data_IF_902246962190
#
_entry.id   IF_902246962190
#
_cell.length_a   1.000
_cell.length_b   1.000
_cell.length_c   1.000
_cell.angle_alpha   90.00
_cell.angle_beta   90.00
_cell.angle_gamma   90.00
#
_symmetry.space_group_name_H-M   'P 1'
#
loop_
_entity.id
_entity.type
_entity.pdbx_description
1 polymer ?
#
# COMPACT_ATOMS: atom_id res chain seq x y z
N UNK A 1 -6.05 -17.90 -15.14
CA UNK A 1 -5.81 -18.37 -13.79
C UNK A 1 -6.58 -17.82 -13.36
N UNK A 2 -7.70 -17.84 -11.99
CA UNK A 2 -8.22 -16.93 -11.38
C UNK A 2 -7.51 -16.35 -10.34
N UNK A 3 -7.53 -15.08 -10.82
CA UNK A 3 -6.17 -14.06 -9.89
C UNK A 3 -6.54 -13.68 -8.60
N UNK A 4 -7.88 -14.13 -8.05
CA UNK A 4 -8.83 -14.37 -7.01
C UNK A 4 -8.39 -15.91 -6.41
N UNK A 5 -7.70 -16.80 -6.84
CA UNK A 5 -7.54 -17.94 -6.05
C UNK A 5 -5.84 -17.11 -5.27
N UNK A 6 -5.29 -16.22 -5.75
CA UNK A 6 -3.88 -15.59 -4.73
C UNK A 6 -4.73 -15.04 -3.75
N UNK A 7 -5.91 -14.18 -4.13
CA UNK A 7 -6.52 -13.27 -2.94
C UNK A 7 -6.68 -13.93 -1.73
N UNK A 8 -7.76 -15.26 -2.44
CA UNK A 8 -8.43 -16.13 -1.28
C UNK A 8 -7.73 -16.90 -0.49
N UNK A 9 -6.26 -17.47 -0.80
CA UNK A 9 -5.37 -18.39 -0.04
C UNK A 9 -4.63 -17.20 0.86
N UNK A 10 -4.71 -15.60 0.46
CA UNK A 10 -4.09 -14.79 1.84
C UNK A 10 -5.30 -14.83 2.87
N UNK A 11 -6.43 -15.38 2.62
CA UNK A 11 -7.55 -15.29 3.47
C UNK A 11 -8.08 -16.82 4.05
N UNK A 12 -6.68 -17.73 3.71
CA UNK A 12 -7.08 -19.34 4.22
C UNK A 12 -7.97 -19.45 3.62
N UNK A 13 -8.65 -19.37 2.53
CA UNK A 13 -9.79 -19.72 1.80
C UNK A 13 -9.07 -20.18 0.04
N UNK A 14 -9.89 -20.88 -0.91
CA UNK A 14 -9.75 -21.89 -1.77
C UNK A 14 -11.50 -21.27 -2.74
N UNK A 15 -10.86 -19.90 -3.80
CA UNK A 15 -12.01 -19.39 -4.47
C UNK A 15 -12.45 -20.61 -5.73
N UNK A 16 -13.61 -21.10 -5.81
CA UNK A 16 -14.01 -21.95 -6.60
C UNK A 16 -15.37 -21.11 -7.78
N UNK A 17 -14.21 -20.59 -9.07
CA UNK A 17 -15.63 -20.14 -9.90
C UNK A 17 -16.83 -21.36 -10.31
N UNK A 18 -18.25 -20.57 -10.05
CA UNK A 18 -19.53 -21.26 -9.74
C UNK A 18 -19.70 -22.44 -11.61
N UNK A 19 -18.96 -22.03 -12.47
CA UNK A 19 -18.69 -22.07 -13.78
C UNK A 19 -17.90 -23.60 -14.18
N UNK A 20 -17.02 -23.50 -12.90
CA UNK A 20 -16.38 -25.12 -12.80
C UNK A 20 -17.11 -26.23 -12.11
N UNK A 21 -18.34 -25.68 -11.55
CA UNK A 21 -18.46 -26.58 -10.44
C UNK A 21 -19.34 -27.64 -12.01
N UNK A 22 -19.80 -28.92 -11.69
CA UNK A 22 -20.03 -29.56 -12.53
C UNK A 22 -21.37 -30.19 -11.98
N UNK A 23 -22.70 -30.06 -13.00
CA UNK A 23 -23.75 -30.14 -12.63
C UNK A 23 -24.49 -30.87 -11.74
N UNK A 24 -23.62 -32.57 -11.35
CA UNK A 24 -23.79 -33.23 -10.83
C UNK A 24 -23.49 -33.58 -9.65
N UNK A 25 -24.36 -33.41 -9.04
CA UNK A 25 -24.25 -34.36 -7.40
C UNK A 25 -24.03 -35.46 -7.32
N UNK A 26 -22.44 -36.17 -7.28
CA UNK A 26 -22.07 -37.52 -7.03
C UNK A 26 -21.96 -37.73 -5.57
N UNK A 27 -23.11 -38.73 -4.98
CA UNK A 27 -22.78 -39.27 -3.71
C UNK A 27 -21.80 -40.13 -3.32
N UNK A 28 -20.23 -39.81 -3.84
CA UNK A 28 -19.10 -40.35 -3.11
C UNK A 28 -18.08 -39.45 -3.60
N UNK A 29 -17.35 -39.35 -2.57
CA UNK A 29 -15.87 -38.64 -2.99
C UNK A 29 -15.17 -39.40 -4.27
N UNK A 30 -14.67 -38.43 -5.16
CA UNK A 30 -13.62 -39.12 -6.36
C UNK A 30 -12.33 -38.98 -5.72
N UNK A 31 -11.47 -40.32 -5.88
CA UNK A 31 -10.00 -40.52 -5.84
C UNK A 31 -9.09 -39.02 -5.79
N UNK A 32 -9.25 -38.81 -7.01
CA UNK A 32 -8.26 -37.48 -7.21
C UNK A 32 -8.81 -36.64 -6.36
N UNK A 33 -9.86 -36.13 -6.01
CA UNK A 33 -10.28 -35.60 -4.59
C UNK A 33 -9.35 -35.85 -3.15
N UNK A 34 -9.51 -37.02 -3.07
CA UNK A 34 -8.40 -37.77 -1.78
C UNK A 34 -7.35 -37.39 -1.94
N UNK A 35 -6.45 -37.95 -2.73
CA UNK A 35 -5.52 -37.60 -3.22
C UNK A 35 -5.34 -35.96 -3.38
N UNK A 36 -5.66 -35.02 -3.93
CA UNK A 36 -5.86 -33.51 -3.73
C UNK A 36 -5.70 -33.24 -1.73
N UNK A 37 -6.51 -33.71 -1.34
CA UNK A 37 -6.38 -33.29 0.22
C UNK A 37 -5.50 -33.90 1.34
N UNK A 38 -5.01 -34.99 0.25
CA UNK A 38 -3.18 -36.10 1.37
C UNK A 38 -2.32 -35.19 0.75
N UNK A 39 -2.39 -34.63 -0.23
CA UNK A 39 -1.57 -33.28 -0.72
C UNK A 39 -1.63 -31.88 -0.05
N UNK A 40 -2.59 -31.70 -0.21
CA UNK A 40 -2.81 -30.44 1.28
C UNK A 40 -2.69 -30.26 2.56
N UNK A 41 -2.68 -31.79 2.62
CA UNK A 41 -2.59 -31.80 4.42
C UNK A 41 -0.47 -31.83 4.76
N UNK A 42 -0.14 -32.19 3.68
CA UNK A 42 1.56 -32.21 3.46
C UNK A 42 2.12 -31.11 3.71
N UNK A 43 1.11 -30.06 2.74
CA UNK A 43 1.28 -28.67 2.62
C UNK A 43 1.01 -28.13 4.04
N UNK A 44 0.33 -28.41 5.16
CA UNK A 44 0.00 -28.35 6.14
C UNK A 44 -1.71 -27.47 6.19
N UNK A 45 -2.21 -27.57 5.42
CA UNK A 45 -3.79 -27.70 4.74
C UNK A 45 -4.46 -28.37 5.58
N UNK A 46 -5.41 -27.71 5.70
CA UNK A 46 -7.04 -28.55 6.31
C UNK A 46 -7.90 -27.94 4.91
N UNK A 47 -9.03 -29.14 4.76
CA UNK A 47 -10.42 -28.59 3.92
C UNK A 47 -11.52 -28.93 4.93
N UNK A 48 -12.35 -27.46 4.70
CA UNK A 48 -13.53 -27.32 5.42
C UNK A 48 -14.42 -28.32 4.66
N UNK A 49 -15.53 -28.61 5.27
CA UNK A 49 -15.99 -29.89 4.63
C UNK A 49 -17.28 -28.84 3.54
N UNK A 50 -17.63 -28.18 3.61
CA UNK A 50 -17.54 -26.79 2.41
C UNK A 50 -17.16 -27.28 1.02
N UNK A 51 -15.83 -27.08 1.36
CA UNK A 51 -14.64 -26.44 0.31
C UNK A 51 -14.68 -28.06 0.06
N UNK A 52 -14.75 -29.03 1.28
CA UNK A 52 -14.65 -30.60 0.15
C UNK A 52 -15.53 -31.07 -0.81
N UNK A 53 -16.63 -31.01 -0.22
CA UNK A 53 -17.69 -30.76 -1.21
C UNK A 53 -17.95 -30.32 -2.71
N UNK A 54 -17.63 -28.87 -2.42
CA UNK A 54 -17.07 -28.18 -3.46
C UNK A 54 -15.99 -28.70 -4.65
N UNK A 55 -15.10 -28.79 -4.11
CA UNK A 55 -13.67 -29.71 -4.53
C UNK A 55 -14.44 -31.07 -5.41
N UNK A 56 -15.18 -31.82 -5.02
CA UNK A 56 -15.68 -33.37 -5.17
C UNK A 56 -16.21 -32.64 -6.40
N UNK A 57 -16.90 -31.73 -6.54
CA UNK A 57 -17.41 -31.10 -7.86
C UNK A 57 -16.95 -30.64 -9.06
N UNK A 58 -15.70 -30.29 -8.96
CA UNK A 58 -14.51 -30.09 -9.43
C UNK A 58 -14.12 -30.85 -10.60
N UNK A 59 -13.54 -30.30 -11.97
CA UNK A 59 -12.54 -31.41 -12.35
C UNK A 59 -11.44 -31.75 -12.18
N UNK A 60 -10.71 -32.88 -12.35
CA UNK A 60 -9.37 -33.33 -11.94
C UNK A 60 -7.89 -32.49 -12.39
N UNK A 61 -8.18 -31.50 -14.06
CA UNK A 61 -7.34 -30.92 -14.32
C UNK A 61 -7.59 -29.78 -13.42
N UNK A 62 -8.67 -29.11 -12.71
CA UNK A 62 -9.26 -27.94 -11.96
C UNK A 62 -8.10 -28.14 -10.87
N UNK A 63 -7.96 -29.12 -10.13
CA UNK A 63 -7.58 -30.14 -8.88
C UNK A 63 -6.24 -30.33 -8.99
N UNK A 64 -5.66 -30.05 -10.38
CA UNK A 64 -3.95 -30.12 -10.59
C UNK A 64 -3.30 -28.96 -10.46
N UNK A 65 -4.10 -27.97 -11.24
CA UNK A 65 -4.03 -26.83 -11.17
C UNK A 65 -4.20 -25.88 -10.00
N UNK A 66 -4.80 -26.38 -9.02
CA UNK A 66 -4.93 -25.34 -8.06
C UNK A 66 -3.50 -25.99 -6.66
N UNK A 67 -3.13 -27.48 -7.07
CA UNK A 67 -2.17 -27.86 -6.05
C UNK A 67 -1.14 -27.40 -6.74
N UNK A 68 -0.86 -26.86 -7.73
CA UNK A 68 0.18 -26.45 -8.48
C UNK A 68 0.80 -24.33 -8.16
N UNK A 69 -0.65 -24.20 -8.06
CA UNK A 69 -0.90 -22.74 -7.66
C UNK A 69 0.01 -22.59 -5.98
N UNK A 70 -0.50 -23.52 -5.26
CA UNK A 70 -0.33 -23.95 -3.35
C UNK A 70 1.05 -24.54 -3.42
N UNK A 71 1.81 -24.93 -4.07
CA UNK A 71 2.88 -25.15 -4.58
C UNK A 71 4.09 -24.02 -4.56
N UNK A 72 3.37 -23.68 -5.15
CA UNK A 72 4.26 -22.51 -6.03
C UNK A 72 3.91 -21.00 -4.64
N UNK A 73 2.93 -21.12 -4.38
CA UNK A 73 2.98 -20.15 -3.18
C UNK A 73 3.39 -20.47 -1.82
N UNK A 74 3.84 -21.60 -1.10
CA UNK A 74 4.44 -22.41 -0.58
C UNK A 74 6.05 -22.38 -0.82
N UNK A 75 6.45 -22.11 -2.00
CA UNK A 75 7.76 -22.16 -2.45
C UNK A 75 8.65 -23.39 -2.32
N UNK A 76 7.44 -24.29 -2.67
CA UNK A 76 8.17 -25.93 -2.65
C UNK A 76 9.18 -26.45 -3.47
N UNK A 77 8.75 -25.88 -4.96
CA UNK A 77 10.35 -26.13 -5.83
C UNK A 77 11.24 -24.76 -5.57
N UNK A 78 11.40 -24.52 -4.50
CA UNK A 78 12.25 -23.42 -4.08
C UNK A 78 13.63 -24.59 -3.63
N UNK A 79 14.91 -24.35 -3.91
CA UNK A 79 15.63 -25.32 -3.06
C UNK A 79 16.58 -24.35 -1.71
N UNK A 80 15.34 -24.97 -0.65
CA UNK A 80 16.12 -24.35 0.72
C UNK A 80 17.42 -25.74 1.35
N UNK A 81 17.97 -26.15 0.51
CA UNK A 81 18.89 -27.01 0.45
C UNK A 81 20.09 -25.82 1.09
N UNK A 82 20.43 -25.84 2.44
CA UNK A 82 22.19 -24.90 2.22
C UNK A 82 23.10 -24.92 1.50
N UNK A 83 23.35 -24.19 0.91
CA UNK A 83 24.80 -24.57 -0.25
C UNK A 83 26.23 -25.39 0.31
N UNK A 84 26.10 -25.19 1.38
CA UNK A 84 27.40 -25.59 2.34
C UNK A 84 26.47 -26.59 3.23
N UNK A 85 26.97 -28.30 3.24
CA UNK A 85 26.47 -28.94 3.92
C UNK A 85 27.34 -29.21 5.53
N UNK A 86 26.64 -29.12 6.80
CA UNK A 86 27.24 -28.76 7.50
C UNK A 86 27.86 -27.13 7.88
N UNK A 87 26.68 -26.29 7.41
CA UNK A 87 27.14 -24.78 7.54
C UNK A 87 27.81 -23.98 8.55
N UNK A 88 27.30 -24.79 9.68
CA UNK A 88 28.26 -24.57 11.07
C UNK A 88 29.88 -24.47 11.35
N UNK A 89 30.22 -25.30 10.56
CA UNK A 89 31.58 -25.90 10.28
C UNK A 89 32.06 -24.92 9.04
N UNK A 90 33.42 -23.89 9.26
CA UNK A 90 33.80 -23.09 8.66
C UNK A 90 34.37 -23.77 6.77
N UNK A 91 34.23 -23.55 5.79
CA UNK A 91 34.84 -24.03 4.65
C UNK A 91 36.27 -23.67 4.21
N UNK A 92 36.84 -22.97 5.03
CA UNK A 92 38.11 -22.77 5.09
C UNK A 92 38.64 -22.08 3.67
N UNK A 93 37.62 -21.89 2.84
CA UNK A 93 37.87 -20.90 1.72
C UNK A 93 38.65 -19.27 1.92
N UNK A 94 39.03 -19.40 1.00
CA UNK A 94 40.10 -17.97 0.54
C UNK A 94 39.41 -16.68 -0.83
N UNK A 95 39.90 -15.80 -0.68
CA UNK A 95 39.61 -14.97 -1.86
C UNK A 95 40.32 -15.60 -2.94
N UNK A 96 41.39 -16.00 -2.55
CA UNK A 96 42.47 -16.66 -3.61
C UNK A 96 41.84 -18.13 -4.43
N UNK A 97 40.92 -18.89 -3.04
CA UNK A 97 40.25 -19.51 -4.00
C UNK A 97 39.59 -19.57 -5.40
N UNK A 98 38.86 -18.26 -4.95
CA UNK A 98 37.84 -17.75 -5.90
C UNK A 98 38.52 -17.02 -7.30
N UNK A 99 39.63 -16.16 -7.00
CA UNK A 99 40.05 -16.15 -7.94
C UNK A 99 40.79 -17.01 -8.97
N UNK A 100 41.83 -18.36 -8.22
CA UNK A 100 41.64 -19.30 -9.24
C UNK A 100 40.65 -20.15 -9.91
N UNK A 101 39.67 -19.88 -9.52
CA UNK A 101 38.75 -20.88 -9.40
C UNK A 101 38.22 -19.83 -11.43
N UNK A 102 38.08 -18.56 -11.27
CA UNK A 102 37.96 -17.73 -12.45
C UNK A 102 38.55 -17.57 -13.18
N UNK A 103 40.11 -17.74 -13.30
CA UNK A 103 41.30 -17.99 -14.35
C UNK A 103 41.01 -19.87 -14.39
N UNK A 104 40.56 -20.31 -13.93
CA UNK A 104 40.95 -21.73 -14.14
C UNK A 104 39.74 -22.06 -15.39
N UNK A 105 38.19 -21.63 -15.21
CA UNK A 105 36.84 -21.17 -15.68
C UNK A 105 37.39 -20.54 -17.62
N UNK A 106 37.84 -19.53 -17.68
CA UNK A 106 37.99 -18.92 -18.37
C UNK A 106 39.20 -19.80 -19.45
N UNK A 107 40.64 -20.45 -19.28
CA UNK A 107 41.62 -20.93 -19.45
C UNK A 107 41.36 -22.38 -19.68
N UNK A 108 40.45 -22.95 -18.97
CA UNK A 108 40.05 -24.47 -19.59
C UNK A 108 41.00 -25.31 -18.41
N UNK A 109 41.61 -25.04 -17.26
CA UNK A 109 42.52 -25.57 -16.71
C UNK A 109 41.83 -26.77 -16.36
N UNK A 110 42.75 -27.97 -15.94
CA UNK A 110 42.64 -29.59 -15.53
C UNK A 110 41.62 -29.06 -14.27
N UNK A 111 40.69 -29.72 -13.91
CA UNK A 111 39.53 -29.35 -12.97
C UNK A 111 38.21 -30.45 -13.12
N UNK A 112 37.57 -30.21 -11.85
CA UNK A 112 36.13 -30.79 -11.94
C UNK A 112 35.41 -30.08 -12.64
N UNK A 113 34.55 -30.21 -13.81
CA UNK A 113 33.38 -29.16 -14.64
C UNK A 113 32.33 -29.60 -14.37
N UNK A 114 31.54 -28.52 -13.45
CA UNK A 114 30.14 -28.64 -13.07
C UNK A 114 28.91 -28.60 -14.03
N UNK A 115 27.66 -28.64 -14.16
CA UNK A 115 26.87 -28.17 -14.90
C UNK A 115 26.30 -27.07 -15.27
N UNK A 116 27.14 -26.04 -14.00
CA UNK A 116 26.77 -24.41 -14.63
C UNK A 116 27.92 -24.17 -15.44
N UNK A 117 29.01 -25.06 -15.87
CA UNK A 117 30.02 -25.06 -17.03
C UNK A 117 30.86 -24.00 -16.06
N UNK A 118 31.28 -23.80 -14.75
CA UNK A 118 32.58 -23.92 -14.33
C UNK A 118 33.22 -24.97 -13.97
N UNK A 119 34.77 -24.79 -13.71
CA UNK A 119 35.53 -25.58 -13.54
C UNK A 119 36.36 -25.18 -12.07
N UNK A 120 35.96 -26.24 -11.42
CA UNK A 120 36.90 -26.07 -10.48
C UNK A 120 37.97 -26.67 -10.09
N UNK A 121 39.33 -25.92 -9.74
CA UNK A 121 40.50 -26.54 -9.51
C UNK A 121 40.68 -27.73 -8.32
N UNK A 122 41.04 -28.63 -8.38
CA UNK A 122 41.59 -29.17 -7.11
C UNK A 122 42.31 -28.49 -5.89
N UNK A 123 41.75 -28.78 -5.19
CA UNK A 123 42.67 -28.13 -3.74
C UNK A 123 41.83 -26.37 -3.30
N UNK A 124 40.83 -25.88 -4.15
CA UNK A 124 40.32 -24.85 -3.76
C UNK A 124 38.87 -24.75 -3.17
N UNK A 125 38.08 -25.32 -3.26
CA UNK A 125 37.02 -25.60 -2.62
C UNK A 125 36.84 -27.50 -2.59
N UNK A 126 36.46 -27.79 -1.31
CA UNK A 126 36.22 -28.89 -0.65
C UNK A 126 34.40 -29.84 -1.33
N UNK A 127 34.82 -29.68 -2.45
CA UNK A 127 33.28 -30.51 -3.21
C UNK A 127 32.18 -31.23 -2.42
N UNK A 128 32.94 -32.20 -1.72
CA UNK A 128 31.98 -33.14 -0.98
C UNK A 128 31.18 -32.36 0.12
N UNK A 129 31.43 -31.07 0.58
CA UNK A 129 30.98 -29.87 1.81
C UNK A 129 29.90 -29.36 0.64
N UNK A 130 29.76 -29.42 -0.79
CA UNK A 130 28.45 -28.24 -1.23
C UNK A 130 27.79 -29.06 -1.21
N UNK A 131 26.06 -28.46 -1.76
CA UNK A 131 25.21 -29.41 -2.30
C UNK A 131 24.96 -28.38 -3.89
N UNK A 132 26.09 -27.51 -3.77
CA UNK A 132 25.70 -26.81 -5.27
C UNK A 132 27.39 -26.29 -6.00
N UNK A 133 27.20 -25.32 -6.96
CA UNK A 133 28.12 -24.87 -7.41
C UNK A 133 29.06 -23.70 -5.93
N UNK A 134 30.29 -24.05 -5.81
CA UNK A 134 31.05 -22.86 -4.37
C UNK A 134 31.09 -21.68 -5.02
N UNK A 135 31.46 -21.76 -6.83
CA UNK A 135 31.71 -20.53 -6.99
C UNK A 135 30.76 -19.45 -7.52
N UNK A 136 29.05 -20.07 -8.09
CA UNK A 136 27.86 -19.54 -8.77
C UNK A 136 27.06 -19.81 -7.94
N UNK A 137 26.88 -20.46 -7.08
CA UNK A 137 25.77 -20.88 -5.91
C UNK A 137 24.46 -21.90 -6.72
N UNK A 138 24.75 -22.07 -7.86
CA UNK A 138 24.17 -23.35 -8.67
C UNK A 138 23.90 -24.73 -7.92
N UNK A 139 22.62 -24.85 -7.23
CA UNK A 139 22.34 -25.98 -6.69
C UNK A 139 22.78 -27.29 -7.98
N UNK A 140 23.00 -28.73 -7.01
CA UNK A 140 23.31 -29.96 -7.67
C UNK A 140 22.10 -30.66 -7.85
N UNK A 141 21.42 -30.76 -6.63
CA UNK A 141 19.96 -31.42 -6.30
C UNK A 141 18.80 -30.30 -5.97
N UNK A 142 18.00 -30.40 -6.53
CA UNK A 142 16.76 -29.73 -5.81
C UNK A 142 16.20 -30.82 -4.86
N UNK A 143 16.38 -29.92 -3.48
CA UNK A 143 15.67 -30.63 -2.13
C UNK A 143 14.37 -31.48 -2.31
N UNK A 144 14.05 -32.28 -2.50
CA UNK A 144 12.62 -32.84 -2.18
C UNK A 144 11.59 -32.24 -1.11
N UNK A 145 10.21 -32.82 -0.96
CA UNK A 145 9.71 -31.62 0.21
C UNK A 145 9.99 -32.83 1.21
N UNK A 146 11.09 -31.98 1.77
CA UNK A 146 11.67 -32.91 2.97
C UNK A 146 10.84 -32.43 4.59
N UNK A 147 10.76 -31.29 4.84
CA UNK A 147 9.98 -30.53 5.94
C UNK A 147 8.36 -30.82 5.75
N UNK A 148 7.74 -32.23 6.34
CA UNK A 148 6.38 -32.49 6.38
C UNK A 148 6.09 -31.93 7.39
N UNK A 149 5.05 -31.44 7.89
CA UNK A 149 4.26 -31.14 9.29
C UNK A 149 5.24 -30.12 10.36
N UNK A 150 5.82 -29.17 10.38
CA UNK A 150 5.87 -28.08 11.07
C UNK A 150 4.53 -27.72 12.15
N UNK A 151 4.40 -28.36 13.38
CA UNK A 151 3.80 -27.55 14.24
C UNK A 151 2.03 -27.74 13.85
N UNK A 152 1.72 -29.01 13.97
CA UNK A 152 0.62 -29.54 15.46
C UNK A 152 -0.99 -28.80 14.25
N UNK A 153 -1.26 -27.84 13.96
CA UNK A 153 -2.25 -27.37 13.70
C UNK A 153 -2.79 -27.06 11.92
N UNK A 154 -3.22 -27.56 11.21
CA UNK A 154 -3.43 -27.78 9.73
C UNK A 154 -4.42 -26.21 9.98
N UNK A 155 -3.73 -25.19 9.02
CA UNK A 155 -4.42 -23.97 8.19
C UNK A 155 -5.72 -24.47 7.63
N UNK A 156 -6.45 -24.76 8.30
CA UNK A 156 -8.18 -24.94 7.75
C UNK A 156 -8.57 -23.94 6.60
N UNK A 157 -8.68 -24.59 5.12
CA UNK A 157 -8.90 -23.54 4.08
C UNK A 157 -10.52 -23.50 3.80
N UNK A 158 -10.98 -22.67 3.56
CA UNK A 158 -12.73 -22.32 3.61
C UNK A 158 -13.35 -21.70 2.12
N UNK A 159 -14.20 -22.15 1.82
CA UNK A 159 -14.61 -21.81 0.21
C UNK A 159 -15.04 -20.61 0.36
N UNK A 160 -14.04 -19.91 -0.71
CA UNK A 160 -14.82 -18.66 -1.15
C UNK A 160 -15.93 -18.71 -2.39
N UNK A 161 -17.04 -18.35 -2.49
CA UNK A 161 -17.40 -18.19 -4.13
C UNK A 161 -17.15 -16.11 -4.39
N UNK A 162 -17.79 -16.44 -5.96
CA UNK A 162 -18.02 -14.58 -6.01
C UNK A 162 -18.63 -14.05 -4.79
N UNK A 163 -19.58 -14.39 -3.67
CA UNK A 163 -20.30 -13.31 -2.94
C UNK A 163 -19.33 -13.38 -1.63
N UNK A 164 -18.64 -14.37 -1.38
CA UNK A 164 -17.46 -14.16 0.04
C UNK A 164 -16.26 -13.09 -0.83
N UNK A 165 -16.28 -13.14 -2.14
CA UNK A 165 -15.13 -12.77 -2.30
C UNK A 165 -14.93 -11.13 -2.86
N UNK A 166 -16.03 -11.17 -3.17
CA UNK A 166 -17.18 -9.49 -3.30
C UNK A 166 -17.51 -8.62 -1.73
N UNK A 167 -17.78 -9.83 -1.12
CA UNK A 167 -17.94 -9.38 0.34
C UNK A 167 -16.22 -8.80 0.89
N UNK A 168 -15.53 -9.28 0.64
CA UNK A 168 -13.99 -9.24 1.15
C UNK A 168 -13.61 -7.58 0.66
N UNK A 169 -14.01 -7.64 -1.07
CA UNK A 169 -13.80 -6.49 -1.61
C UNK A 169 -14.36 -5.69 -0.55
N UNK A 170 -15.41 -5.35 -0.49
CA UNK A 170 -16.39 -4.68 -0.08
C UNK A 170 -15.99 -4.03 2.03
N UNK A 171 -15.49 -4.96 2.28
CA UNK A 171 -14.22 -5.02 3.77
C UNK A 171 -13.80 -4.22 3.52
N UNK A 172 -12.89 -4.24 2.59
CA UNK A 172 -11.38 -3.66 2.17
C UNK A 172 -11.93 -2.01 2.18
N UNK A 173 -12.90 -1.57 1.26
CA UNK A 173 -13.10 -0.28 1.13
C UNK A 173 -13.63 0.35 2.06
N UNK A 174 -14.44 -0.68 2.99
CA UNK A 174 -15.24 0.52 4.41
C UNK A 174 -14.51 -0.10 5.28
N UNK A 175 -12.92 -0.43 5.72
CA UNK A 175 -12.02 -0.72 6.36
C UNK A 175 -11.33 0.66 6.85
N UNK A 176 -11.99 0.62 8.48
CA UNK A 176 -11.96 2.02 9.25
C UNK A 176 -10.19 1.90 9.46
N UNK A 177 -9.47 0.59 9.22
CA UNK A 177 -7.85 1.02 9.11
C UNK A 177 -7.39 0.99 8.15
N UNK A 178 -5.86 1.65 8.55
CA UNK A 178 -5.02 1.71 7.25
C UNK A 178 -4.49 0.22 6.45
N UNK A 179 -4.97 0.41 5.43
CA UNK A 179 -4.88 -1.00 4.58
C UNK A 179 -3.12 -1.33 4.69
N UNK A 180 -2.50 -2.69 4.76
CA UNK A 180 -1.45 -2.97 4.50
C UNK A 180 -1.00 -3.41 3.27
N UNK A 181 0.42 -3.52 2.91
CA UNK A 181 0.94 -3.45 1.67
C UNK A 181 -0.20 -4.79 0.69
N UNK A 182 -0.19 -5.92 1.25
CA UNK A 182 -0.64 -7.43 1.16
C UNK A 182 -2.31 -7.06 0.91
N UNK A 183 -2.82 -6.00 1.27
CA UNK A 183 -4.43 -5.74 1.08
C UNK A 183 -4.06 -4.74 0.40
N UNK A 184 -3.61 -4.22 -0.02
CA UNK A 184 -3.23 -3.26 -0.75
C UNK A 184 -3.59 -3.96 -2.42
N UNK A 185 -2.58 -4.59 -2.74
CA UNK A 185 -2.34 -5.41 -3.34
C UNK A 185 -3.56 -6.90 -4.40
N UNK A 186 -3.94 -6.98 -2.59
CA UNK A 186 -5.44 -7.95 -3.09
C UNK A 186 -6.33 -6.71 -3.27
N UNK A 187 -6.44 -5.74 -3.06
CA UNK A 187 -7.57 -4.64 -3.62
C UNK A 187 -7.20 -4.39 -5.05
N UNK A 188 -6.63 -4.05 -5.21
CA UNK A 188 -6.01 -3.91 -6.91
C UNK A 188 -6.50 -5.15 -7.55
N UNK A 189 -5.96 -6.42 -7.23
CA UNK A 189 -6.53 -7.88 -8.01
C UNK A 189 -7.73 -7.84 -8.11
N UNK A 190 -8.97 -7.34 -6.61
CA UNK A 190 -10.03 -7.23 -6.69
C UNK A 190 -10.95 -6.53 -7.72
N UNK A 191 -10.05 -5.27 -7.79
CA UNK A 191 -10.80 -4.28 -9.04
C UNK A 191 -10.90 -4.48 -10.12
N UNK A 192 -9.82 -5.88 -10.94
CA UNK A 192 -9.86 -6.15 -12.04
C UNK A 192 -11.28 -7.05 -12.34
N UNK A 193 -11.51 -7.75 -11.20
CA UNK A 193 -12.67 -8.65 -11.17
C UNK A 193 -14.07 -8.01 -10.70
N UNK A 194 -14.45 -7.36 -9.79
CA UNK A 194 -15.54 -6.47 -9.19
C UNK A 194 -15.54 -5.48 -9.47
N UNK A 195 -16.26 -4.89 -9.73
CA UNK A 195 -17.06 -3.14 -9.75
C UNK A 195 -17.50 -2.77 -8.74
N UNK A 196 -17.05 -1.45 -8.23
CA UNK A 196 -17.36 -0.83 -6.95
C UNK A 196 -18.63 -0.18 -6.81
N UNK A 197 -19.35 -0.87 -5.89
CA UNK A 197 -20.90 -0.08 -5.55
C UNK A 197 -20.81 1.20 -5.68
N UNK A 198 -21.84 1.86 -6.31
CA UNK A 198 -22.27 3.18 -5.92
C UNK A 198 -21.85 3.79 -4.79
N UNK A 199 -22.59 3.58 -3.80
CA UNK A 199 -22.50 4.10 -2.57
C UNK A 199 -22.24 3.87 -1.30
N UNK A 200 -20.81 3.59 -1.99
CA UNK A 200 -19.73 2.94 -0.63
C UNK A 200 -19.39 4.15 0.08
N UNK A 201 -19.35 4.39 1.16
CA UNK A 201 -18.73 5.46 2.07
C UNK A 201 -17.56 4.51 2.58
N UNK A 202 -15.83 5.31 2.13
CA UNK A 202 -14.73 4.79 2.38
C UNK A 202 -14.30 5.74 3.77
N UNK A 203 -13.88 4.11 4.59
CA UNK A 203 -14.02 4.12 5.79
C UNK A 203 -12.23 4.93 6.10
N UNK A 204 -11.46 4.70 5.42
CA UNK A 204 -10.15 5.56 5.75
C UNK A 204 -9.63 6.63 4.16
N UNK A 205 -9.47 7.55 4.26
CA UNK A 205 -9.02 8.50 3.43
C UNK A 205 -7.61 8.29 2.70
N UNK A 206 -6.47 6.98 3.36
CA UNK A 206 -5.78 6.71 2.88
C UNK A 206 -5.83 5.48 1.40
N UNK A 207 -7.03 4.31 1.82
CA UNK A 207 -7.59 3.61 1.11
C UNK A 207 -8.34 4.63 -0.24
N UNK A 208 -9.15 5.27 0.04
CA UNK A 208 -9.92 6.57 -0.95
C UNK A 208 -8.59 6.85 -2.17
N UNK A 209 -7.07 7.48 -1.58
CA UNK A 209 -6.66 7.86 -2.43
C UNK A 209 -6.14 6.42 -3.56
N UNK A 210 -5.55 5.49 -3.06
CA UNK A 210 -5.51 4.25 -3.62
C UNK A 210 -6.61 3.44 -4.91
N UNK A 211 -7.74 3.91 -4.33
CA UNK A 211 -8.70 3.74 -4.92
C UNK A 211 -8.87 4.89 -6.40
N UNK A 212 -8.79 5.92 -6.19
CA UNK A 212 -8.79 7.07 -6.94
C UNK A 212 -7.72 7.13 -7.79
N UNK A 213 -6.35 6.48 -7.37
CA UNK A 213 -5.20 6.32 -8.11
C UNK A 213 -5.51 5.33 -9.10
N UNK A 214 -6.33 3.97 -8.82
CA UNK A 214 -6.35 2.86 -9.78
C UNK A 214 -7.32 3.38 -10.64
N UNK A 215 -8.32 3.73 -10.70
CA UNK A 215 -9.44 4.58 -11.18
C UNK A 215 -8.87 5.52 -12.47
N UNK A 216 -8.09 6.64 -12.04
CA UNK A 216 -7.29 7.38 -13.10
C UNK A 216 -6.36 6.47 -13.83
N UNK A 217 -5.58 5.55 -13.83
CA UNK A 217 -4.99 4.24 -13.88
C UNK A 217 -5.64 3.44 -15.28
N UNK A 218 -7.23 3.66 -15.08
CA UNK A 218 -7.89 2.87 -15.84
C UNK A 218 -8.87 3.63 -16.55
N UNK A 219 -8.53 5.07 -16.54
CA UNK A 219 -9.25 6.00 -17.14
C UNK A 219 -10.59 6.70 -17.24
N UNK A 220 -11.02 5.86 -15.80
CA UNK A 220 -12.10 5.78 -15.60
C UNK A 220 -12.69 7.21 -14.62
N UNK A 221 -12.27 8.26 -14.80
CA UNK A 221 -12.13 9.81 -14.82
C UNK A 221 -13.55 9.97 -13.80
N UNK A 222 -14.52 10.31 -14.62
CA UNK A 222 -15.99 10.50 -14.40
C UNK A 222 -16.85 10.22 -13.31
N UNK A 223 -16.21 9.09 -12.17
CA UNK A 223 -17.26 8.38 -11.11
C UNK A 223 -16.03 9.25 -10.03
N UNK A 224 -15.04 9.87 -10.35
CA UNK A 224 -14.26 10.16 -8.66
C UNK A 224 -14.75 11.61 -8.44
N UNK A 225 -15.63 12.54 -8.90
CA UNK A 225 -15.96 13.84 -8.58
C UNK A 225 -16.34 13.16 -7.18
N UNK A 226 -17.13 12.42 -6.82
CA UNK A 226 -17.88 12.04 -6.02
C UNK A 226 -17.02 11.80 -4.62
N UNK A 227 -15.79 11.45 -4.75
CA UNK A 227 -15.00 11.51 -3.37
C UNK A 227 -14.22 12.35 -3.09
N UNK A 228 -14.39 13.62 -4.33
CA UNK A 228 -13.42 14.70 -3.46
C UNK A 228 -14.88 15.99 -2.50
N UNK A 229 -14.90 15.46 -1.28
CA UNK A 229 -15.35 16.07 -0.59
C UNK A 229 -14.62 17.74 0.29
N UNK A 230 -13.02 17.95 -0.35
CA UNK A 230 -12.61 19.01 0.62
C UNK A 230 -11.55 19.38 -0.83
N UNK A 231 -10.92 20.56 -0.77
CA UNK A 231 -9.57 20.89 -1.59
C UNK A 231 -8.12 20.07 -0.78
N UNK A 232 -8.32 20.02 0.30
CA UNK A 232 -7.86 18.95 1.49
C UNK A 232 -7.21 17.75 0.66
N UNK A 233 -8.62 17.26 -0.15
CA UNK A 233 -8.36 15.33 -0.54
C UNK A 233 -7.58 15.69 -1.51
N UNK A 234 -7.99 17.06 -2.63
CA UNK A 234 -7.07 16.84 -4.08
C UNK A 234 -5.94 16.74 -3.04
N UNK A 235 -5.48 18.09 -2.74
CA UNK A 235 -4.28 18.08 -2.43
C UNK A 235 -3.60 16.83 -1.75
N UNK A 236 -4.35 16.22 -0.99
CA UNK A 236 -3.81 14.56 -0.61
C UNK A 236 -3.49 13.93 -1.79
N UNK A 237 -4.22 13.73 -2.30
CA UNK A 237 -4.23 12.47 -3.81
C UNK A 237 -2.43 13.33 -4.58
N UNK A 238 -2.51 14.76 -4.63
CA UNK A 238 -1.69 14.91 -5.60
C UNK A 238 -0.24 14.40 -4.70
N UNK A 239 -0.42 14.73 -3.71
CA UNK A 239 1.06 14.85 -2.75
C UNK A 239 1.29 13.46 -3.03
N UNK A 240 0.48 12.71 -2.23
CA UNK A 240 0.48 11.09 -2.56
C UNK A 240 1.12 10.32 -3.87
N UNK A 241 0.64 11.09 -5.09
CA UNK A 241 1.08 10.70 -6.56
C UNK A 241 2.72 11.10 -6.67
N UNK A 242 2.92 12.12 -5.75
CA UNK A 242 4.37 12.96 -5.86
C UNK A 242 5.43 11.92 -5.00
N UNK A 243 5.04 11.68 -4.15
CA UNK A 243 5.95 11.02 -2.64
C UNK A 243 5.50 9.62 -2.46
N UNK A 244 4.42 9.44 -2.71
CA UNK A 244 4.33 8.09 -2.16
C UNK A 244 3.26 7.80 -0.56
N UNK A 245 3.65 9.12 -0.36
CA UNK A 245 2.62 9.42 1.01
C UNK A 245 1.10 9.58 1.21
N UNK A 246 0.51 8.95 1.76
CA UNK A 246 -0.58 9.57 2.57
C UNK A 246 -1.10 10.61 3.20
N UNK A 247 -0.12 10.87 3.96
CA UNK A 247 -0.02 12.23 4.90
C UNK A 247 0.41 13.58 4.04
N UNK A 248 -0.02 14.75 4.25
CA UNK A 248 0.72 15.65 3.91
C UNK A 248 1.16 16.33 4.40
N UNK A 249 2.62 16.33 3.70
CA UNK A 249 3.90 16.87 4.99
C UNK A 249 4.53 17.81 3.54
N UNK A 250 4.95 18.81 4.30
CA UNK A 250 5.50 20.01 3.89
C UNK A 250 6.71 19.70 3.00
N UNK A 251 7.16 20.34 1.85
CA UNK A 251 8.70 19.72 1.14
C UNK A 251 9.23 20.46 1.66
N UNK A 252 9.48 21.57 2.85
CA UNK A 252 10.52 21.68 3.80
C UNK A 252 10.92 20.69 4.53
N UNK A 253 9.67 20.37 5.32
CA UNK A 253 9.83 19.16 6.45
C UNK A 253 10.23 18.08 5.61
N UNK A 254 10.21 17.48 4.37
CA UNK A 254 10.55 16.06 3.80
C UNK A 254 12.01 16.90 3.63
N UNK A 255 12.66 17.57 2.73
CA UNK A 255 13.77 17.91 2.82
C UNK A 255 14.83 18.24 4.10
N UNK A 256 14.23 18.82 5.00
CA UNK A 256 15.16 18.40 6.40
C UNK A 256 15.24 17.19 7.41
N UNK A 257 14.54 16.28 6.85
CA UNK A 257 14.11 15.21 7.30
C UNK A 257 15.57 13.88 6.64
N UNK A 258 15.20 14.39 5.01
CA UNK A 258 16.09 13.26 4.56
C UNK A 258 17.67 14.51 5.04
N UNK A 259 17.92 15.43 4.86
CA UNK A 259 19.07 16.49 5.46
C UNK A 259 19.58 15.51 6.63
N UNK A 260 18.68 15.08 7.55
CA UNK A 260 19.51 14.79 9.04
C UNK A 260 19.59 13.35 9.09
N UNK A 261 19.03 12.28 8.09
CA UNK A 261 19.15 11.13 8.30
C UNK A 261 20.72 10.59 7.25
N UNK A 262 20.77 11.73 6.31
CA UNK A 262 22.21 11.75 5.57
C UNK A 262 22.99 12.07 6.35
N UNK A 263 22.69 12.73 7.40
CA UNK A 263 23.98 13.60 8.12
C UNK A 263 24.95 12.44 8.73
N UNK A 264 26.41 12.83 8.58
CA UNK A 264 27.15 11.51 9.34
C UNK A 264 28.27 12.36 10.26
N UNK A 265 28.53 11.87 10.81
CA UNK A 265 29.87 12.47 12.27
C UNK A 265 30.91 12.94 11.02
N UNK A 266 31.43 11.76 10.37
CA UNK A 266 32.98 11.99 9.65
C UNK A 266 32.27 12.26 8.53
N UNK A 267 32.71 13.84 7.95
CA UNK A 267 32.45 14.52 6.99
C UNK A 267 32.66 13.64 5.58
N UNK A 268 33.42 12.90 5.04
CA UNK A 268 33.66 11.84 4.15
C UNK A 268 32.42 11.04 3.63
N UNK A 269 31.46 10.96 4.89
CA UNK A 269 30.43 10.02 4.36
C UNK A 269 29.14 10.87 4.46
N UNK A 270 29.09 12.20 4.76
CA UNK A 270 28.20 12.79 5.07
C UNK A 270 27.85 13.41 3.84
N UNK A 271 26.85 12.64 3.36
CA UNK A 271 26.06 12.83 1.92
C UNK A 271 24.47 14.10 2.01
N UNK A 272 24.72 14.91 3.05
CA UNK A 272 23.44 15.72 3.51
C UNK A 272 23.09 16.74 2.47
N UNK A 273 24.27 17.49 2.15
CA UNK A 273 24.55 18.01 0.98
C UNK A 273 23.80 17.87 -0.31
N UNK A 274 24.54 16.72 -0.77
CA UNK A 274 23.78 15.96 -1.95
C UNK A 274 22.51 15.78 -2.11
N UNK A 275 21.98 15.21 -0.74
CA UNK A 275 20.79 14.45 -0.77
C UNK A 275 19.77 15.95 -0.43
N UNK A 276 20.14 17.00 -0.44
CA UNK A 276 19.30 17.79 0.08
C UNK A 276 18.57 18.59 -1.83
N UNK A 277 19.82 18.54 -3.05
CA UNK A 277 19.57 19.24 -3.83
C UNK A 277 18.99 17.97 -4.55
N UNK A 278 18.91 16.75 -4.41
CA UNK A 278 18.24 15.47 -4.66
C UNK A 278 17.08 15.69 -4.03
N UNK A 279 16.87 15.79 -2.82
CA UNK A 279 15.28 15.86 -2.09
C UNK A 279 14.45 17.08 -3.45
N UNK A 280 15.55 18.07 -3.49
CA UNK A 280 14.57 19.25 -4.05
C UNK A 280 14.55 19.23 -5.50
N UNK A 281 15.06 18.25 -6.24
CA UNK A 281 14.79 18.15 -7.70
C UNK A 281 13.78 17.00 -7.85
N UNK A 282 13.53 15.98 -6.31
CA UNK A 282 12.29 15.31 -6.72
C UNK A 282 11.47 15.53 -6.71
N UNK A 283 11.29 16.35 -5.76
CA UNK A 283 10.04 17.59 -5.29
C UNK A 283 9.34 18.81 -6.33
N UNK A 284 10.15 18.80 -7.06
CA UNK A 284 9.70 19.70 -8.44
C UNK A 284 8.19 19.60 -9.12
N UNK A 285 7.11 19.97 -8.91
CA UNK A 285 5.93 19.24 -9.27
C UNK A 285 5.81 19.81 -10.72
N UNK A 286 5.51 18.98 -11.67
CA UNK A 286 4.79 18.88 -13.08
C UNK A 286 3.94 17.93 -13.48
N UNK A 287 3.53 18.96 -13.87
CA UNK A 287 2.03 18.12 -14.40
C UNK A 287 1.63 17.76 -16.07
N UNK A 288 1.18 16.92 -16.40
CA UNK A 288 0.33 16.88 -17.85
C UNK A 288 -0.71 18.03 -18.12
N UNK A 289 -1.13 17.70 -19.31
CA UNK A 289 -2.45 18.64 -19.52
C UNK A 289 -3.35 17.93 -19.42
N UNK A 290 -3.79 16.70 -19.32
CA UNK A 290 -4.48 15.89 -18.96
C UNK A 290 -5.40 16.10 -17.31
N UNK A 291 -4.20 16.06 -16.35
CA UNK A 291 -3.83 15.94 -15.18
C UNK A 291 -4.62 17.79 -14.84
N UNK A 292 -4.01 18.35 -15.55
CA UNK A 292 -4.23 19.72 -15.17
C UNK A 292 -5.89 20.13 -15.23
N UNK A 293 -6.12 19.47 -16.17
CA UNK A 293 -7.50 19.75 -16.71
C UNK A 293 -8.66 18.92 -15.86
N UNK A 294 -8.43 17.75 -15.18
CA UNK A 294 -8.83 17.06 -14.34
C UNK A 294 -8.83 17.30 -12.77
N UNK A 295 -8.47 17.86 -11.93
CA UNK A 295 -7.88 18.32 -11.29
C UNK A 295 -8.46 20.18 -11.12
N UNK A 296 -8.59 20.83 -12.36
CA UNK A 296 -9.33 22.02 -12.32
C UNK A 296 -10.91 21.55 -12.18
N UNK A 297 -11.23 21.05 -12.91
CA UNK A 297 -12.53 20.31 -12.52
C UNK A 297 -13.06 19.50 -11.43
N UNK A 298 -12.04 18.94 -10.88
CA UNK A 298 -12.59 18.75 -9.38
C UNK A 298 -12.57 19.71 -8.36
N UNK A 299 -11.75 20.61 -8.31
CA UNK A 299 -11.98 22.27 -7.81
C UNK A 299 -13.06 22.93 -8.15
N UNK A 300 -13.42 22.67 -9.19
CA UNK A 300 -14.50 23.81 -9.67
C UNK A 300 -16.37 22.99 -9.43
N UNK A 301 -16.14 21.45 -9.16
CA UNK A 301 -16.96 21.29 -9.12
C UNK A 301 -17.16 20.72 -7.12
N UNK A 302 -16.46 21.07 -6.49
CA UNK A 302 -16.50 20.67 -5.13
C UNK A 302 -18.17 21.51 -4.45
N UNK A 303 -18.55 21.24 -3.54
CA UNK A 303 -19.77 21.39 -3.35
C UNK A 303 -20.03 22.70 -2.13
N UNK A 304 -18.73 22.80 -2.03
CA UNK A 304 -18.52 23.71 -0.79
C UNK A 304 -18.46 24.98 -1.10
N UNK A 305 -18.80 26.33 -0.48
CA UNK A 305 -19.15 27.34 -0.70
C UNK A 305 -17.31 28.24 -0.92
N UNK A 306 -17.02 29.03 -1.71
CA UNK A 306 -15.91 29.58 -2.12
C UNK A 306 -14.99 30.27 -0.80
N UNK A 307 -15.60 30.39 0.30
CA UNK A 307 -15.14 30.83 1.20
C UNK A 307 -14.67 29.65 2.16
N UNK A 308 -14.71 28.94 2.28
CA UNK A 308 -15.17 27.74 3.24
C UNK A 308 -13.59 26.99 2.10
N UNK A 309 -13.79 26.88 1.16
CA UNK A 309 -13.03 26.54 0.21
C UNK A 309 -11.51 26.70 0.51
N UNK A 310 -11.42 28.49 0.90
CA UNK A 310 -9.89 29.07 1.06
C UNK A 310 -9.49 29.24 2.43
N UNK A 311 -10.46 28.96 3.39
CA UNK A 311 -10.32 28.61 4.96
C UNK A 311 -9.62 27.53 5.02
N UNK A 312 -10.16 26.11 4.45
CA UNK A 312 -9.34 24.94 4.59
C UNK A 312 -8.24 24.81 3.84
N UNK A 313 -7.71 25.64 2.46
CA UNK A 313 -6.52 25.63 1.91
C UNK A 313 -5.79 26.67 2.87
N UNK A 314 -6.33 27.40 3.58
CA UNK A 314 -5.05 28.38 4.13
C UNK A 314 -3.93 27.74 5.17
N UNK A 315 -4.43 26.68 5.78
CA UNK A 315 -3.26 25.80 6.74
C UNK A 315 -1.56 25.64 5.62
N UNK A 316 -2.31 25.04 4.76
CA UNK A 316 -1.20 24.55 3.45
C UNK A 316 -1.09 25.67 2.51
N UNK A 317 -1.62 27.10 2.37
CA UNK A 317 -1.77 27.78 1.45
C UNK A 317 -0.20 27.57 0.38
N UNK A 318 1.08 27.95 0.84
CA UNK A 318 2.52 27.91 0.59
C UNK A 318 2.33 26.27 -0.05
N UNK A 319 2.01 25.58 -0.15
CA UNK A 319 1.73 24.16 -0.84
C UNK A 319 0.67 24.51 -1.96
N UNK A 320 -0.61 25.41 -1.58
CA UNK A 320 -1.19 25.67 -2.69
C UNK A 320 -0.64 26.04 -4.21
N UNK A 321 -0.61 27.51 -3.40
CA UNK A 321 0.28 28.38 -4.50
C UNK A 321 0.66 27.83 -4.82
N UNK A 322 2.19 26.64 -5.02
CA UNK A 322 3.34 26.15 -5.98
C UNK A 322 2.26 24.92 -6.23
N UNK A 323 0.85 24.38 -6.11
CA UNK A 323 0.25 23.72 -6.67
C UNK A 323 -0.80 24.13 -7.95
N UNK A 324 -1.18 25.37 -7.71
CA UNK A 324 -2.06 26.61 -8.54
C UNK A 324 -0.80 26.55 -9.48
N UNK A 325 0.47 27.19 -9.45
CA UNK A 325 0.93 27.51 -10.54
C UNK A 325 1.69 26.27 -11.55
N UNK A 326 1.69 24.61 -10.56
CA UNK A 326 2.37 23.54 -11.42
C UNK A 326 1.11 23.14 -12.19
N UNK A 327 -0.30 23.16 -11.92
CA UNK A 327 -1.20 22.79 -12.70
C UNK A 327 -1.63 23.65 -13.57
N UNK A 328 -1.20 24.94 -13.66
CA UNK A 328 -2.01 26.32 -14.51
C UNK A 328 -3.27 26.33 -14.33
N UNK A 329 -3.61 26.68 -13.07
CA UNK A 329 -5.57 26.65 -12.77
C UNK A 329 -5.60 27.89 -12.89
N UNK A 330 -5.30 29.16 -12.80
CA UNK A 330 -5.13 30.79 -13.38
C UNK A 330 -5.28 30.18 -14.89
N UNK A 331 -4.97 30.11 -15.61
CA UNK A 331 -5.06 29.66 -17.05
C UNK A 331 -6.82 28.93 -17.33
N UNK A 332 -6.59 27.70 -16.40
CA UNK A 332 -8.20 26.93 -16.95
C UNK A 332 -9.35 28.39 -15.78
N UNK A 333 -9.09 28.66 -15.00
CA UNK A 333 -10.02 29.67 -14.80
C UNK A 333 -10.67 30.91 -15.76
N UNK A 334 -9.98 30.92 -16.31
CA UNK A 334 -10.30 31.77 -17.60
C UNK A 334 -11.13 31.35 -18.70
N UNK A 335 -11.27 29.82 -18.53
CA UNK A 335 -12.34 29.24 -19.53
C UNK A 335 -13.97 29.17 -18.91
N UNK A 336 -14.72 29.31 -20.33
CA UNK A 336 -15.97 28.79 -19.55
C UNK A 336 -16.51 27.45 -19.34
N UNK A 337 -17.09 27.44 -18.25
CA UNK A 337 -17.37 26.31 -17.57
C UNK A 337 -17.03 26.24 -16.05
N UNK A 338 -15.45 27.33 -15.88
CA UNK A 338 -14.87 27.55 -14.98
C UNK A 338 -15.04 28.38 -13.74
N UNK A 339 -15.91 29.15 -13.96
CA UNK A 339 -16.20 30.11 -12.75
C UNK A 339 -15.90 30.17 -11.46
N UNK A 340 -16.68 28.98 -11.05
CA UNK A 340 -16.14 28.40 -9.34
C UNK A 340 -14.37 28.58 -9.33
N UNK A 341 -14.20 28.07 -9.83
CA UNK A 341 -12.85 27.81 -10.05
C UNK A 341 -12.10 29.12 -9.89
N UNK A 342 -12.01 30.38 -10.81
CA UNK A 342 -11.86 31.61 -11.53
C UNK A 342 -12.27 32.49 -10.00
N UNK A 343 -13.44 32.46 -9.04
CA UNK A 343 -13.60 33.12 -7.61
C UNK A 343 -12.93 32.48 -6.61
N UNK A 344 -12.73 31.08 -6.54
CA UNK A 344 -11.43 30.54 -5.66
C UNK A 344 -10.22 31.20 -5.68
N UNK A 345 -10.15 31.08 -7.01
CA UNK A 345 -8.58 31.66 -7.28
C UNK A 345 -8.68 33.42 -6.73
N UNK A 346 -9.26 33.90 -7.10
CA UNK A 346 -9.54 35.68 -6.58
C UNK A 346 -9.91 35.46 -4.86
N UNK A 347 -10.58 35.32 -4.56
CA UNK A 347 -10.52 34.69 -3.07
C UNK A 347 -9.21 34.43 -2.70
N UNK A 348 -9.26 33.35 -2.86
CA UNK A 348 -7.58 33.09 -2.34
C UNK A 348 -6.29 34.01 -2.25
N UNK A 349 -6.12 34.63 -3.90
CA UNK A 349 -4.87 35.33 -3.67
C UNK A 349 -5.19 36.70 -2.76
N UNK A 350 -6.42 37.38 -2.64
CA UNK A 350 -6.74 38.58 -2.13
C UNK A 350 -7.26 38.03 -1.22
N UNK A 351 -7.05 36.86 0.15
CA UNK A 351 -7.29 36.76 0.75
C UNK A 351 -8.89 37.05 1.74
N UNK A 352 -9.64 37.19 1.16
CA UNK A 352 -11.00 37.92 1.28
C UNK A 352 -12.16 37.15 1.93
N UNK A 353 -11.13 35.93 2.64
CA UNK A 353 -11.87 35.01 4.10
C UNK A 353 -11.67 34.93 4.94
N UNK A 354 -12.06 34.83 5.93
CA UNK A 354 -11.87 34.62 7.34
C UNK A 354 -11.54 33.37 7.87
N UNK A 355 -10.86 33.14 8.40
CA UNK A 355 -10.09 32.18 9.18
C UNK A 355 -10.53 31.93 10.39
N UNK A 356 -11.31 30.64 10.87
CA UNK A 356 -12.04 30.54 12.00
C UNK A 356 -10.67 30.66 13.40
N UNK A 357 -9.95 30.08 13.20
CA UNK A 357 -8.93 29.81 13.85
C UNK A 357 -8.39 31.17 14.06
N UNK A 358 -8.12 31.91 13.26
CA UNK A 358 -7.47 33.97 13.22
C UNK A 358 -8.41 34.64 14.55
N UNK A 359 -9.78 34.33 14.48
CA UNK A 359 -11.03 34.71 15.30
C UNK A 359 -10.78 34.14 16.66
N UNK A 360 -10.57 32.54 16.93
CA UNK A 360 -10.29 32.09 17.98
C UNK A 360 -8.94 33.17 19.20
N UNK A 361 -7.76 33.28 18.10
CA UNK A 361 -6.95 33.54 18.55
C UNK A 361 -7.07 35.01 18.96
N UNK A 362 -7.89 35.97 18.15
CA UNK A 362 -8.33 37.16 18.42
C UNK A 362 -9.03 37.13 19.65
N UNK A 363 -9.86 36.65 20.06
CA UNK A 363 -10.53 36.53 21.30
C UNK A 363 -10.10 35.96 22.45
N UNK A 364 -8.86 34.73 22.61
CA UNK A 364 -7.93 34.59 23.66
C UNK A 364 -7.31 35.59 23.46
N UNK A 365 -6.72 36.33 22.48
CA UNK A 365 -5.75 37.69 23.01
C UNK A 365 -6.44 38.51 24.24
N UNK A 366 -7.70 38.82 23.78
CA UNK A 366 -8.93 39.57 24.36
C UNK A 366 -9.40 39.31 25.84
N UNK A 367 -9.34 37.80 26.23
CA UNK A 367 -9.85 36.71 27.24
C UNK A 367 -11.04 36.82 27.26
N UNK A 368 -11.72 37.09 25.69
CA UNK A 368 -12.59 36.51 25.69
C UNK A 368 -13.58 35.00 25.55
N UNK A 369 -14.26 34.71 26.58
CA UNK A 369 -14.06 33.34 26.67
C UNK A 369 -15.97 32.98 26.13
N UNK A 370 -16.69 33.56 26.30
CA UNK A 370 -17.66 33.66 25.50
C UNK A 370 -17.60 33.42 23.87
N UNK A 371 -17.08 34.47 23.45
CA UNK A 371 -17.17 34.29 22.14
C UNK A 371 -16.19 33.27 21.25
N UNK A 372 -14.77 32.74 22.41
CA UNK A 372 -14.18 32.21 21.94
C UNK A 372 -15.16 30.34 21.84
N UNK A 373 -15.64 30.30 23.09
CA UNK A 373 -16.30 29.12 23.44
C UNK A 373 -17.43 28.86 22.32
N UNK A 374 -18.43 29.77 22.06
CA UNK A 374 -18.96 30.28 20.92
C UNK A 374 -18.06 29.99 19.64
N UNK A 375 -17.50 30.04 19.06
CA UNK A 375 -16.80 29.42 17.47
C UNK A 375 -16.05 28.08 17.59
N UNK A 376 -15.47 27.81 19.27
CA UNK A 376 -15.18 26.21 19.08
C UNK A 376 -16.32 25.14 19.35
N UNK A 377 -17.08 25.64 19.65
CA UNK A 377 -18.34 24.74 20.23
C UNK A 377 -18.85 23.99 18.47
N UNK A 378 -18.92 24.86 17.10
CA UNK A 378 -18.94 24.69 15.82
C UNK A 378 -18.12 23.77 15.41
N UNK A 379 -17.00 23.49 15.96
CA UNK A 379 -15.92 22.44 15.76
C UNK A 379 -15.31 21.54 16.73
N UNK A 380 -16.74 20.85 17.46
CA UNK A 380 -16.18 20.03 18.55
C UNK A 380 -14.45 19.31 18.67
N UNK A 381 -14.41 18.52 17.37
CA UNK A 381 -12.80 17.73 16.92
C UNK A 381 -11.81 18.90 16.74
N UNK A 382 -12.12 20.25 16.45
CA UNK A 382 -10.96 21.12 17.01
C UNK A 382 -11.12 21.56 18.28
N UNK A 383 -12.02 21.42 19.16
CA UNK A 383 -12.09 22.11 20.47
C UNK A 383 -11.76 21.06 21.27
N UNK A 384 -11.70 19.45 21.15
CA UNK A 384 -11.46 18.39 21.81
C UNK A 384 -9.54 18.86 21.97
N UNK A 385 -8.84 18.48 20.45
CA UNK A 385 -7.97 18.93 20.61
C UNK A 385 -6.90 20.24 20.57
N UNK A 386 -7.53 21.00 21.33
CA UNK A 386 -7.20 22.16 21.97
C UNK A 386 -8.15 22.31 23.01
N UNK A 387 -8.01 21.31 23.71
CA UNK A 387 -9.23 21.79 24.86
C UNK A 387 -7.73 22.11 25.99
N UNK A 388 -6.91 21.45 26.33
CA UNK A 388 -5.56 22.32 27.28
C UNK A 388 -5.17 23.63 27.09
N UNK A 389 -4.53 23.55 25.58
CA UNK A 389 -4.53 25.26 25.10
C UNK A 389 -5.62 25.98 25.97
N UNK A 390 -7.06 25.46 25.65
CA UNK A 390 -8.09 26.54 25.83
C UNK A 390 -8.35 26.53 27.59
N UNK A 391 -7.45 25.62 28.10
CA UNK A 391 -8.01 25.65 30.02
C UNK A 391 -6.40 26.51 30.16
N UNK A 392 -5.45 26.68 29.58
CA UNK A 392 -4.66 27.69 29.89
C UNK A 392 -5.13 29.00 29.70
N UNK A 393 -5.99 29.50 28.19
CA UNK A 393 -6.05 30.50 27.89
C UNK A 393 -7.19 31.49 28.99
N UNK A 394 -8.41 30.48 29.57
CA UNK A 394 -9.31 30.69 29.98
C UNK A 394 -10.14 30.18 31.23
N UNK A 395 -9.42 29.31 31.82
CA UNK A 395 -9.11 28.60 32.89
C UNK A 395 -9.96 26.90 32.72
N UNK A 396 -9.58 25.89 33.65
CA UNK A 396 -10.18 24.86 33.52
C UNK A 396 -11.81 24.39 33.87
N UNK A 397 -12.04 25.03 34.62
CA UNK A 397 -13.58 24.69 35.08
C UNK A 397 -14.66 25.73 33.63
N UNK A 398 -14.38 26.55 32.90
CA UNK A 398 -15.05 26.88 32.26
C UNK A 398 -15.26 26.52 30.73
N UNK A 399 -13.74 25.98 30.91
CA UNK A 399 -12.86 25.44 29.65
C UNK A 399 -14.14 23.76 29.82
N UNK A 400 -14.03 23.14 30.32
CA UNK A 400 -14.63 21.91 30.50
C UNK A 400 -16.18 22.25 30.78
N UNK A 401 -17.03 22.94 31.37
CA UNK A 401 -18.23 23.36 31.46
C UNK A 401 -18.76 23.53 30.00
N UNK A 402 -18.03 24.37 29.14
CA UNK A 402 -18.55 24.59 27.59
C UNK A 402 -18.03 23.51 26.59
N UNK A 403 -17.15 22.73 27.24
CA UNK A 403 -16.86 21.48 26.38
C UNK A 403 -17.73 20.52 26.42
N UNK A 404 -18.37 20.27 27.63
CA UNK A 404 -19.24 18.90 28.03
C UNK A 404 -20.52 19.06 27.14
N UNK A 405 -21.02 20.48 26.53
CA UNK A 405 -22.12 20.41 26.06
C UNK A 405 -22.10 19.77 24.70
N UNK A 406 -20.53 19.70 24.20
CA UNK A 406 -20.27 19.10 22.42
C UNK A 406 -19.67 17.97 22.92
N UNK A 407 -19.25 17.05 23.61
CA UNK A 407 -18.75 16.14 23.80
C UNK A 407 -19.18 14.66 23.43
N UNK A 408 -20.63 14.88 23.13
CA UNK A 408 -21.01 13.62 22.27
C UNK A 408 -20.78 14.23 20.50
N UNK A 409 -20.77 15.18 20.45
CA UNK A 409 -20.09 15.51 18.91
C UNK A 409 -19.13 15.25 18.05
N UNK A 410 -17.84 14.62 19.30
CA UNK A 410 -16.38 14.81 18.86
C UNK A 410 -16.20 13.26 17.97
#
# INVERSE_FOLDING_TARGET
MSTLLHVSLRQKAIFIPKDILLATKKDGLKITMVNLVANLAKLGFGVSEELLYALNQTSPTFQAQLLEVIKKVMGVNKNWTPLVKNWEIPTGESAIDHFITFFATIFGVKGTRLTCGHIIPAGTFPLERYNGCPYCGTPFEFGKIENYGQGSKLRILELWTEKEANQFFIDLLTSKTALDATQIDSLKILFSEFNMPDDIQMGMKETLMTVIDFHIENNQVAKLQKFFSSPTDILRYLWYKKTGFLQIIEPKTVIERRLKNYKHIRNSLDKSAYERLLAIKELKLHYDRKMCVMVAKWINNLSLPVENICEIMHPKRGMWVRFIRALRLAEYSKKVGFEKLKSILDVFYNQTYTVLQGRINHYRFRLDEQNAFKLLKQRPGLFARSLFANMLWFGEKSTLAAFAEVIDQV
#
